data_IF_835827570491
#
_entry.id   IF_835827570491
#
_cell.length_a   1.000
_cell.length_b   1.000
_cell.length_c   1.000
_cell.angle_alpha   90.00
_cell.angle_beta   90.00
_cell.angle_gamma   90.00
#
_symmetry.space_group_name_H-M   'P 1'
#
loop_
_entity.id
_entity.type
_entity.pdbx_description
1 polymer ?
#
# COMPACT_ATOMS: atom_id res chain seq x y z
N UNK A 1 23.22 64.65 6.24
CA UNK A 1 22.65 63.66 5.63
C UNK A 1 21.41 64.14 5.20
N UNK A 2 20.56 63.90 3.87
CA UNK A 2 19.73 64.33 3.17
C UNK A 2 18.47 62.82 3.63
N UNK A 3 17.82 63.08 4.73
CA UNK A 3 16.99 61.81 4.81
C UNK A 3 15.50 61.54 3.44
N UNK A 4 16.99 60.90 2.86
CA UNK A 4 16.02 60.28 1.23
C UNK A 4 15.51 58.94 1.79
N UNK A 5 13.42 59.30 1.74
CA UNK A 5 12.85 57.92 1.98
C UNK A 5 12.94 56.78 1.22
N UNK A 6 13.53 55.66 1.94
CA UNK A 6 13.52 54.64 1.16
C UNK A 6 12.25 53.91 0.49
N UNK A 7 12.13 53.29 -0.59
CA UNK A 7 11.12 52.99 -1.34
C UNK A 7 10.99 51.02 -0.99
N UNK A 8 10.16 50.43 -0.33
CA UNK A 8 10.33 48.91 -0.56
C UNK A 8 10.34 48.92 -2.01
N UNK A 9 10.90 48.17 -2.55
CA UNK A 9 11.04 47.48 -3.75
C UNK A 9 10.65 45.72 -3.97
N UNK A 10 11.09 45.57 -2.98
CA UNK A 10 10.56 43.72 -2.83
C UNK A 10 10.55 43.07 -1.63
N UNK A 11 9.88 41.82 -1.56
CA UNK A 11 9.72 41.31 0.44
C UNK A 11 10.37 39.80 -0.73
N UNK A 12 11.25 39.28 0.56
CA UNK A 12 12.05 38.16 -0.22
C UNK A 12 11.78 37.30 1.31
N UNK A 13 10.97 36.31 1.32
CA UNK A 13 10.83 34.83 2.22
C UNK A 13 12.00 34.17 2.36
N UNK A 14 12.62 33.91 3.47
CA UNK A 14 13.83 32.96 3.87
C UNK A 14 13.13 31.98 5.00
N UNK A 15 13.44 30.72 3.98
CA UNK A 15 13.08 29.42 4.88
C UNK A 15 14.50 28.65 5.33
N UNK A 16 14.70 28.22 6.16
CA UNK A 16 16.17 27.47 6.68
C UNK A 16 15.37 26.27 7.76
N UNK A 17 16.08 25.33 7.62
CA UNK A 17 15.97 23.71 8.64
C UNK A 17 17.44 23.97 9.36
N UNK A 18 17.15 24.05 11.19
CA UNK A 18 18.28 23.88 11.90
C UNK A 18 17.71 22.56 12.68
N UNK A 19 19.32 21.94 12.53
CA UNK A 19 18.67 20.10 13.25
C UNK A 19 19.35 20.62 14.69
N UNK A 20 18.50 20.65 16.03
CA UNK A 20 18.83 20.42 16.85
C UNK A 20 19.24 18.94 17.63
N UNK A 21 19.93 18.43 18.50
CA UNK A 21 20.48 17.22 19.50
C UNK A 21 20.04 17.67 20.40
N UNK A 22 19.26 16.98 21.00
CA UNK A 22 19.11 17.25 22.68
C UNK A 22 19.44 16.07 23.51
N UNK A 23 20.36 16.26 24.20
CA UNK A 23 21.39 14.72 25.01
C UNK A 23 21.16 15.25 26.72
N UNK A 24 20.14 14.54 26.92
CA UNK A 24 19.58 13.96 28.61
C UNK A 24 20.38 13.14 29.26
N UNK A 25 20.94 13.17 30.28
CA UNK A 25 21.58 12.20 30.85
C UNK A 25 20.49 11.80 32.52
N UNK A 26 19.90 10.39 32.34
CA UNK A 26 19.32 9.76 33.31
C UNK A 26 20.19 9.36 34.35
N UNK A 27 20.32 9.52 35.80
CA UNK A 27 20.59 9.00 36.71
C UNK A 27 19.85 8.40 37.36
N UNK A 28 20.56 7.17 37.85
CA UNK A 28 19.80 6.03 38.97
C UNK A 28 19.99 5.50 39.93
N UNK A 29 19.54 5.40 40.94
CA UNK A 29 19.88 5.58 42.39
C UNK A 29 19.51 4.12 42.85
N UNK A 30 20.41 3.54 43.96
CA UNK A 30 19.92 2.40 44.93
C UNK A 30 19.96 3.00 45.97
N UNK A 31 18.79 3.06 46.89
CA UNK A 31 19.38 3.40 48.81
C UNK A 31 18.85 1.97 49.29
N UNK A 32 19.63 1.75 50.05
CA UNK A 32 20.00 0.98 50.89
C UNK A 32 19.36 1.56 52.36
N UNK A 33 18.10 1.08 53.43
CA UNK A 33 17.39 1.92 53.73
C UNK A 33 18.14 1.08 55.42
N UNK A 34 17.89 1.80 56.62
CA UNK A 34 18.69 1.17 57.83
C UNK A 34 18.58 -0.01 58.55
N UNK A 35 17.11 -0.57 57.96
CA UNK A 35 16.95 -2.02 58.02
C UNK A 35 17.40 -3.30 57.43
N UNK A 36 18.82 -2.69 55.71
CA UNK A 36 18.81 -2.92 55.16
C UNK A 36 18.01 -3.54 53.66
N UNK A 37 16.77 -3.10 53.85
CA UNK A 37 16.57 -3.62 52.39
C UNK A 37 16.96 -2.25 51.42
N UNK A 38 16.89 -2.95 50.67
CA UNK A 38 17.29 -2.21 48.87
C UNK A 38 16.56 -1.72 48.05
N UNK A 39 16.25 -0.50 48.27
CA UNK A 39 14.97 0.24 47.43
C UNK A 39 15.85 0.55 46.14
N UNK A 40 15.90 -0.53 45.16
CA UNK A 40 16.03 -0.15 43.79
C UNK A 40 15.02 0.56 42.61
N UNK A 41 15.49 1.50 41.77
CA UNK A 41 14.86 1.69 40.57
C UNK A 41 15.29 0.74 39.61
N UNK A 42 14.15 0.31 38.50
CA UNK A 42 15.11 -0.53 37.69
C UNK A 42 15.69 -0.07 36.46
N UNK A 43 16.77 0.64 36.23
CA UNK A 43 17.81 1.08 34.87
C UNK A 43 17.74 0.37 34.05
N UNK A 44 17.28 0.68 32.97
CA UNK A 44 17.01 0.14 31.58
C UNK A 44 18.65 -0.79 31.62
N UNK A 45 18.31 -1.39 31.12
CA UNK A 45 19.86 -2.31 30.45
C UNK A 45 20.37 -2.02 29.10
N UNK A 46 20.77 -1.19 28.80
CA UNK A 46 21.42 0.25 27.70
C UNK A 46 21.90 1.16 28.05
N UNK A 47 23.02 1.30 27.37
CA UNK A 47 23.65 2.73 27.92
C UNK A 47 23.24 3.97 27.13
N UNK A 48 22.41 3.96 25.80
CA UNK A 48 22.19 4.65 25.09
C UNK A 48 20.58 4.88 24.83
N UNK A 49 20.02 5.23 25.57
CA UNK A 49 18.35 5.19 25.06
C UNK A 49 18.15 6.47 23.87
N UNK A 50 17.29 6.10 22.90
CA UNK A 50 17.28 7.28 22.01
C UNK A 50 15.56 7.38 21.59
N UNK A 51 15.52 8.97 22.02
CA UNK A 51 13.97 9.29 22.12
C UNK A 51 13.24 9.35 21.25
N UNK A 52 11.89 9.65 21.19
CA UNK A 52 11.09 9.50 20.52
C UNK A 52 10.63 9.88 19.13
N UNK A 53 11.12 11.23 19.39
CA UNK A 53 11.59 11.57 17.57
C UNK A 53 12.58 11.21 16.62
N UNK A 54 13.81 10.88 17.28
CA UNK A 54 14.47 9.80 16.48
C UNK A 54 13.98 8.59 16.26
N UNK A 55 13.41 7.79 16.86
CA UNK A 55 13.12 6.71 16.52
C UNK A 55 11.63 6.67 15.76
N UNK A 56 11.22 7.92 15.32
CA UNK A 56 9.96 8.59 14.81
C UNK A 56 10.59 8.51 12.82
N UNK A 57 11.82 9.31 13.33
CA UNK A 57 12.46 9.84 12.29
C UNK A 57 13.30 8.37 11.60
N UNK A 58 13.91 7.71 12.05
CA UNK A 58 14.66 6.33 11.79
C UNK A 58 13.37 5.67 11.34
N UNK A 59 12.26 5.32 11.60
CA UNK A 59 11.30 4.58 11.47
C UNK A 59 10.62 5.31 9.74
N UNK A 60 10.62 6.58 9.96
CA UNK A 60 9.75 7.16 8.86
C UNK A 60 10.98 7.21 7.42
N UNK A 61 12.10 7.65 7.54
CA UNK A 61 13.17 7.17 6.34
C UNK A 61 12.85 5.50 5.84
N UNK A 62 12.96 4.64 6.80
CA UNK A 62 13.13 3.71 6.28
C UNK A 62 11.47 3.08 5.87
N UNK A 63 10.60 3.35 6.18
CA UNK A 63 9.14 2.69 5.55
C UNK A 63 8.47 3.88 4.67
N UNK A 64 8.60 5.12 4.74
CA UNK A 64 8.25 5.75 4.11
C UNK A 64 9.17 6.26 2.82
N UNK A 65 10.43 6.50 2.95
CA UNK A 65 11.50 7.02 2.30
C UNK A 65 12.13 6.11 1.63
N UNK A 66 12.02 4.94 2.28
CA UNK A 66 12.35 3.46 1.65
C UNK A 66 14.12 3.66 1.83
N UNK A 67 14.76 4.01 2.83
CA UNK A 67 16.13 4.49 2.92
C UNK A 67 17.19 2.96 3.65
N UNK A 68 17.51 2.58 2.67
CA UNK A 68 18.36 1.55 3.78
C UNK A 68 19.07 1.92 4.90
N UNK A 69 19.22 0.89 5.93
CA UNK A 69 19.82 1.10 7.59
C UNK A 69 21.06 1.79 7.66
N UNK A 70 22.07 1.50 6.46
CA UNK A 70 23.21 2.05 6.85
C UNK A 70 23.52 2.96 6.26
N UNK A 71 22.70 3.94 4.97
CA UNK A 71 21.73 5.34 4.83
C UNK A 71 21.40 6.22 5.77
N UNK A 72 20.40 5.27 6.51
CA UNK A 72 19.73 5.78 7.26
C UNK A 72 21.18 6.02 8.92
N UNK A 73 21.80 5.48 9.09
CA UNK A 73 22.96 5.18 10.17
C UNK A 73 23.69 6.46 9.57
N UNK A 74 24.21 6.40 8.59
CA UNK A 74 25.15 7.66 8.09
C UNK A 74 24.75 9.00 7.96
N UNK A 75 22.95 9.11 7.29
CA UNK A 75 22.42 10.41 7.76
C UNK A 75 22.06 11.24 8.99
N UNK A 76 21.81 9.76 10.11
CA UNK A 76 21.95 10.35 11.74
C UNK A 76 23.13 10.86 11.94
N UNK A 77 24.38 10.08 11.78
CA UNK A 77 25.52 10.45 12.04
C UNK A 77 26.49 11.95 11.32
N UNK A 78 25.59 12.39 10.04
CA UNK A 78 26.06 13.56 9.50
C UNK A 78 25.53 14.60 10.14
N UNK A 79 23.99 14.36 9.93
CA UNK A 79 22.95 15.53 10.51
C UNK A 79 23.15 15.71 12.56
N UNK A 80 23.50 14.36 12.68
CA UNK A 80 23.37 15.39 14.51
C UNK A 80 24.77 15.02 15.10
N UNK A 81 26.04 14.34 14.54
CA UNK A 81 26.91 13.83 14.96
C UNK A 81 27.00 12.22 15.86
N UNK A 82 25.60 12.14 15.80
CA UNK A 82 25.45 10.98 16.89
C UNK A 82 25.62 9.84 16.18
N UNK A 83 26.12 8.67 16.34
CA UNK A 83 26.41 7.29 15.38
C UNK A 83 25.36 6.42 16.28
N UNK A 84 24.62 5.84 15.45
CA UNK A 84 23.41 4.53 15.71
C UNK A 84 24.11 3.01 14.44
N UNK A 85 24.28 2.37 14.70
CA UNK A 85 24.30 1.14 13.97
C UNK A 85 23.17 0.63 13.24
N UNK A 86 23.41 -0.16 12.15
CA UNK A 86 22.28 -0.68 11.49
C UNK A 86 21.45 -1.58 12.23
N UNK A 87 22.18 -2.45 13.36
CA UNK A 87 21.03 -3.09 13.92
C UNK A 87 20.35 -2.36 14.92
N UNK A 88 20.97 -1.05 15.22
CA UNK A 88 19.96 -0.30 15.79
C UNK A 88 18.85 0.20 15.21
N UNK A 89 19.24 0.88 14.00
CA UNK A 89 17.97 1.12 13.15
C UNK A 89 16.92 -0.39 13.36
N UNK A 90 17.43 -1.47 13.46
CA UNK A 90 16.46 -2.85 12.93
C UNK A 90 15.79 -3.01 14.51
N UNK A 91 16.31 -2.41 15.50
CA UNK A 91 15.93 -2.81 16.63
C UNK A 91 14.64 -1.74 16.66
N UNK A 92 14.79 -0.82 16.58
CA UNK A 92 13.75 0.41 16.46
C UNK A 92 12.53 0.56 15.74
N UNK A 93 13.16 -0.43 14.39
CA UNK A 93 11.77 -0.61 13.27
C UNK A 93 11.01 -1.76 14.28
N UNK A 94 11.47 -2.92 14.45
CA UNK A 94 10.92 -4.05 15.14
C UNK A 94 10.02 -3.99 16.39
N UNK A 95 10.80 -2.92 17.85
CA UNK A 95 9.92 -2.68 18.61
C UNK A 95 9.18 -1.46 18.12
N UNK A 96 8.87 -0.71 17.44
CA UNK A 96 8.07 0.31 16.49
C UNK A 96 6.76 -1.28 15.95
N UNK A 97 7.01 -1.45 15.24
CA UNK A 97 6.12 -2.39 14.82
C UNK A 97 5.19 -3.21 15.71
N UNK A 98 6.39 -3.61 16.81
CA UNK A 98 5.32 -4.45 17.60
C UNK A 98 4.40 -3.17 18.55
N UNK A 99 4.49 -2.20 19.11
CA UNK A 99 3.67 -0.99 19.35
C UNK A 99 2.61 -0.81 18.27
N UNK A 100 2.38 -1.26 16.91
CA UNK A 100 1.88 -0.86 16.01
C UNK A 100 0.61 -2.01 16.18
N UNK A 101 0.63 -3.01 16.26
CA UNK A 101 -0.60 -4.10 16.01
C UNK A 101 -1.44 -4.31 16.37
N UNK A 102 -2.06 -3.06 17.68
CA UNK A 102 -3.01 -2.84 17.44
C UNK A 102 -3.67 -2.36 16.47
N UNK A 103 -3.03 -1.39 16.20
CA UNK A 103 -3.58 -0.12 15.06
C UNK A 103 -3.74 -0.79 14.13
N UNK A 104 -2.86 -1.67 13.57
CA UNK A 104 -2.86 -2.60 12.36
C UNK A 104 -3.51 -3.86 12.12
N UNK A 105 -4.28 -4.31 13.39
CA UNK A 105 -5.16 -5.09 13.37
C UNK A 105 -6.38 -4.47 13.13
N UNK A 106 -6.86 -3.71 13.69
CA UNK A 106 -7.47 -2.26 13.72
C UNK A 106 -8.14 -2.16 12.26
N UNK A 107 -7.02 -1.68 11.19
CA UNK A 107 -6.88 -1.83 9.79
C UNK A 107 -7.94 -2.74 8.85
N UNK A 108 -7.33 -3.81 9.26
CA UNK A 108 -7.72 -5.18 9.06
C UNK A 108 -9.09 -5.51 9.38
N UNK A 109 -9.52 -5.47 10.61
CA UNK A 109 -10.55 -5.58 10.75
C UNK A 109 -12.26 -4.53 10.17
N UNK A 110 -11.42 -3.07 10.51
CA UNK A 110 -12.30 -1.64 9.20
C UNK A 110 -12.52 -2.31 7.68
N UNK A 111 -11.24 -2.63 7.20
CA UNK A 111 -11.67 -3.44 5.84
C UNK A 111 -12.40 -4.70 5.86
N UNK A 112 -12.82 -5.41 6.69
CA UNK A 112 -13.70 -7.16 7.08
C UNK A 112 -14.88 -6.22 6.83
N UNK A 113 -15.38 -4.98 7.25
CA UNK A 113 -16.70 -4.60 7.23
C UNK A 113 -16.72 -3.32 5.73
N UNK A 114 -15.76 -2.80 5.22
CA UNK A 114 -15.77 -1.96 3.81
C UNK A 114 -16.92 -2.45 2.62
N UNK A 115 -17.63 -1.43 2.32
CA UNK A 115 -18.37 -1.55 1.46
C UNK A 115 -17.30 -1.95 -0.05
N UNK A 116 -16.36 -1.58 -0.19
CA UNK A 116 -15.56 -1.92 -1.37
C UNK A 116 -14.31 -1.69 -1.15
N UNK A 117 -13.72 -3.09 -1.27
CA UNK A 117 -11.98 -3.43 -1.16
C UNK A 117 -11.52 -3.53 -2.74
N UNK A 118 -10.19 -2.58 -2.53
CA UNK A 118 -9.31 -3.05 -3.87
C UNK A 118 -7.95 -3.86 -3.62
N UNK A 119 -7.85 -4.70 -3.97
CA UNK A 119 -6.19 -6.08 -3.94
C UNK A 119 -5.59 -6.01 -4.78
N UNK A 120 -4.44 -6.21 -4.53
CA UNK A 120 -3.07 -6.62 -5.54
C UNK A 120 -2.33 -7.16 -4.97
N UNK A 121 -0.91 -7.76 -5.81
CA UNK A 121 0.15 -8.38 -4.94
C UNK A 121 1.52 -8.36 -5.58
N UNK A 122 1.90 -8.35 -4.93
CA UNK A 122 3.89 -7.99 -5.53
C UNK A 122 4.62 -9.14 -5.16
N UNK A 123 5.80 -9.26 -6.45
CA UNK A 123 6.99 -10.40 -6.07
C UNK A 123 8.11 -9.22 -5.25
N UNK A 124 8.26 -9.94 -3.94
CA UNK A 124 9.50 -9.22 -3.25
C UNK A 124 10.56 -10.48 -2.66
N UNK A 125 11.88 -10.23 -2.57
CA UNK A 125 12.97 -11.63 -2.26
C UNK A 125 12.93 -10.77 -0.68
N UNK A 126 12.70 -12.34 0.12
CA UNK A 126 13.55 -11.95 1.38
C UNK A 126 14.10 -13.20 1.50
N UNK A 127 15.43 -12.35 2.40
CA UNK A 127 16.44 -13.67 2.28
C UNK A 127 16.92 -13.69 0.66
N UNK A 128 16.52 -14.95 0.29
CA UNK A 128 16.45 -15.97 -0.99
C UNK A 128 15.55 -15.99 -1.78
N UNK A 129 14.92 -16.36 -0.85
CA UNK A 129 13.23 -16.66 -1.39
C UNK A 129 12.08 -15.51 -1.94
N UNK A 130 11.32 -16.11 -3.02
CA UNK A 130 10.64 -15.23 -3.61
C UNK A 130 9.19 -14.77 -2.76
N UNK A 131 8.78 -13.88 -2.07
CA UNK A 131 7.66 -14.25 -1.31
C UNK A 131 6.81 -12.60 -2.08
N UNK A 132 5.47 -12.64 -1.25
CA UNK A 132 4.64 -12.17 -1.88
C UNK A 132 3.98 -10.75 -1.06
N UNK A 133 4.22 -9.59 -1.55
CA UNK A 133 3.40 -8.35 -0.53
C UNK A 133 1.99 -7.80 -1.08
N UNK A 134 0.99 -8.53 -0.52
CA UNK A 134 -0.43 -8.73 -0.11
C UNK A 134 -0.78 -7.07 -0.16
N UNK A 135 -1.67 -6.31 -0.47
CA UNK A 135 -2.16 -4.99 -0.55
C UNK A 135 -3.92 -5.29 -0.81
N UNK A 136 -3.91 -4.69 0.47
CA UNK A 136 -6.00 -4.21 0.94
C UNK A 136 -6.72 -2.98 1.23
N UNK A 137 -7.23 -2.23 0.16
CA UNK A 137 -7.43 -0.85 0.59
C UNK A 137 -8.84 -0.50 -0.04
N UNK A 138 -9.10 0.84 0.79
CA UNK A 138 -10.22 1.42 0.02
C UNK A 138 -9.28 2.81 0.26
N UNK A 139 -10.30 3.63 0.34
CA UNK A 139 -10.02 4.97 0.11
C UNK A 139 -9.49 5.71 1.34
N UNK A 140 -10.33 5.06 2.87
CA UNK A 140 -9.48 5.28 3.86
C UNK A 140 -8.24 4.50 4.61
N UNK A 141 -8.31 3.47 3.93
CA UNK A 141 -7.44 2.38 4.69
C UNK A 141 -6.36 1.56 3.68
N UNK A 142 -5.32 1.30 4.33
CA UNK A 142 -4.33 0.20 3.83
C UNK A 142 -3.70 -0.28 4.61
N UNK A 143 -4.22 -2.06 3.87
CA UNK A 143 -3.21 -3.44 5.21
C UNK A 143 -2.31 -3.78 3.83
N UNK A 144 -1.05 -4.36 4.45
CA UNK A 144 -0.17 -4.81 3.77
C UNK A 144 -0.04 -5.73 4.46
N UNK A 145 0.41 -7.14 3.85
CA UNK A 145 1.02 -7.97 4.79
C UNK A 145 1.87 -9.18 3.65
N UNK A 146 2.91 -9.52 4.41
CA UNK A 146 3.99 -10.72 3.22
C UNK A 146 3.13 -12.02 3.49
N UNK A 147 3.52 -12.81 2.72
CA UNK A 147 3.25 -14.29 2.24
C UNK A 147 4.17 -14.84 1.73
N UNK A 148 4.83 -16.33 2.04
CA UNK A 148 5.59 -16.60 0.89
C UNK A 148 3.97 -17.49 0.02
N UNK A 149 3.09 -17.66 0.10
CA UNK A 149 2.52 -17.94 -1.20
C UNK A 149 1.69 -16.54 -1.71
N UNK A 150 1.61 -16.91 -3.03
CA UNK A 150 0.81 -16.45 -3.81
C UNK A 150 -0.82 -16.77 -4.05
N UNK A 151 -1.04 -18.16 -3.14
CA UNK A 151 -2.29 -18.20 -3.64
C UNK A 151 -3.16 -18.29 -2.53
N UNK A 152 -4.42 -18.83 -2.61
CA UNK A 152 -5.48 -18.34 -1.41
C UNK A 152 -5.10 -18.28 0.03
N UNK A 153 -3.90 -19.73 0.17
CA UNK A 153 -3.75 -19.40 1.79
C UNK A 153 -3.20 -18.39 2.35
N UNK A 154 -2.39 -17.47 1.34
CA UNK A 154 -1.69 -16.70 2.11
C UNK A 154 -3.58 -15.77 2.60
N UNK A 155 -4.56 -15.15 0.93
CA UNK A 155 -5.65 -14.50 1.62
C UNK A 155 -6.09 -14.83 3.32
N UNK A 156 -6.37 -16.57 2.82
CA UNK A 156 -7.32 -17.06 4.05
C UNK A 156 -6.49 -16.95 5.74
N UNK A 157 -5.17 -16.61 5.33
CA UNK A 157 -4.41 -16.49 6.75
C UNK A 157 -4.60 -15.50 7.55
N UNK A 158 -5.18 -14.28 6.72
CA UNK A 158 -5.55 -12.67 6.66
C UNK A 158 -6.98 -12.87 6.98
N UNK A 159 -7.76 -13.12 6.37
CA UNK A 159 -9.24 -12.55 5.76
C UNK A 159 -9.97 -13.96 5.83
N UNK A 160 -9.88 -15.20 6.76
CA UNK A 160 -10.42 -16.39 6.91
C UNK A 160 -12.13 -16.50 6.98
N UNK A 161 -12.82 -15.64 7.03
CA UNK A 161 -14.06 -15.06 6.59
C UNK A 161 -14.78 -14.74 5.30
N UNK A 162 -13.70 -14.05 4.68
CA UNK A 162 -13.31 -13.52 3.15
C UNK A 162 -13.82 -12.07 3.67
N UNK A 163 -14.29 -10.95 2.67
CA UNK A 163 -14.85 -9.96 3.02
C UNK A 163 -15.95 -10.12 2.51
N UNK A 164 -17.20 -10.39 3.16
CA UNK A 164 -18.71 -10.75 2.66
C UNK A 164 -19.56 -9.47 2.52
N UNK A 165 -18.98 -8.37 3.06
CA UNK A 165 -19.72 -6.52 2.80
C UNK A 165 -19.14 -6.43 1.42
N UNK A 166 -17.93 -7.03 0.68
CA UNK A 166 -17.40 -5.90 0.00
C UNK A 166 -17.37 -6.13 -1.27
N UNK A 167 -17.70 -5.30 -2.24
CA UNK A 167 -17.26 -5.61 -3.64
C UNK A 167 -15.95 -5.41 -3.77
N UNK A 168 -14.92 -6.99 -4.19
CA UNK A 168 -13.56 -6.46 -4.21
C UNK A 168 -13.48 -5.97 -5.77
N UNK A 169 -12.68 -5.12 -5.62
CA UNK A 169 -12.20 -4.82 -6.87
C UNK A 169 -10.28 -5.23 -7.60
N UNK A 170 -10.42 -6.26 -8.21
CA UNK A 170 -8.88 -6.72 -8.85
C UNK A 170 -8.42 -6.93 -9.82
N UNK A 171 -7.57 -7.27 -10.34
CA UNK A 171 -6.88 -7.86 -11.95
C UNK A 171 -7.75 -9.31 -11.80
N UNK A 172 -7.19 -10.37 -12.53
CA UNK A 172 -7.83 -11.87 -12.84
C UNK A 172 -7.26 -12.74 -12.33
N UNK A 173 -6.51 -12.63 -11.36
CA UNK A 173 -6.08 -14.07 -10.26
C UNK A 173 -7.19 -14.68 -10.07
N UNK A 174 -6.71 -16.00 -10.10
CA UNK A 174 -7.66 -16.73 -9.29
C UNK A 174 -8.07 -16.54 -7.98
N UNK A 175 -6.92 -16.41 -7.25
CA UNK A 175 -7.07 -16.14 -5.85
C UNK A 175 -7.91 -15.40 -5.49
N UNK A 176 -8.28 -14.41 -5.75
CA UNK A 176 -9.26 -13.54 -5.28
C UNK A 176 -10.62 -13.96 -6.09
N UNK A 177 -11.15 -14.74 -7.04
CA UNK A 177 -12.55 -15.65 -6.93
C UNK A 177 -12.77 -16.59 -6.19
N UNK A 178 -12.03 -17.06 -5.17
CA UNK A 178 -12.11 -17.95 -4.36
C UNK A 178 -12.86 -17.35 -2.96
N UNK A 179 -12.00 -15.83 -2.81
CA UNK A 179 -12.82 -15.20 -1.92
C UNK A 179 -14.12 -15.21 -1.61
N UNK A 180 -14.53 -15.46 -0.39
CA UNK A 180 -16.30 -15.14 -0.25
C UNK A 180 -16.15 -13.78 0.01
N UNK A 181 -16.53 -12.88 -1.06
CA UNK A 181 -17.03 -11.61 -1.17
C UNK A 181 -18.71 -11.53 -1.51
N UNK A 182 -19.26 -9.68 -1.39
CA UNK A 182 -20.66 -9.77 -1.93
C UNK A 182 -20.61 -9.57 -3.60
N UNK A 183 -19.39 -9.46 -3.94
CA UNK A 183 -19.34 -9.21 -5.45
C UNK A 183 -17.91 -8.90 -6.04
N UNK A 184 -17.47 -8.63 -6.97
CA UNK A 184 -16.48 -8.58 -7.93
C UNK A 184 -16.26 -7.45 -8.23
N UNK A 185 -15.16 -6.69 -8.95
CA UNK A 185 -14.97 -5.93 -10.67
C UNK A 185 -13.98 -6.14 -10.74
N UNK A 186 -13.38 -6.68 -11.92
CA UNK A 186 -12.54 -6.50 -13.02
C UNK A 186 -11.82 -5.46 -13.16
N UNK A 187 -10.74 -5.37 -12.96
CA UNK A 187 -10.31 -3.79 -13.63
C UNK A 187 -10.18 -3.92 -15.10
N UNK A 188 -10.97 -2.32 -15.11
CA UNK A 188 -10.82 -2.88 -16.98
C UNK A 188 -9.58 -2.37 -17.56
N UNK A 189 -8.77 -1.51 -16.85
CA UNK A 189 -7.39 -1.06 -17.53
C UNK A 189 -6.51 -1.67 -17.48
N UNK A 190 -6.55 -3.18 -16.88
CA UNK A 190 -5.94 -4.28 -17.48
C UNK A 190 -6.43 -5.26 -19.04
N UNK A 191 -7.72 -5.05 -19.15
CA UNK A 191 -8.61 -5.50 -20.01
C UNK A 191 -8.32 -4.64 -21.42
N UNK A 192 -8.50 -3.35 -20.89
CA UNK A 192 -8.07 -2.67 -22.50
C UNK A 192 -6.35 -2.66 -22.87
N UNK A 193 -5.46 -2.48 -21.84
CA UNK A 193 -4.33 -2.40 -22.21
C UNK A 193 -3.94 -4.01 -22.99
N UNK A 194 -4.67 -5.38 -22.63
CA UNK A 194 -4.74 -6.51 -23.23
C UNK A 194 -4.92 -6.75 -24.53
N UNK A 195 -6.18 -5.84 -24.70
CA UNK A 195 -6.94 -5.82 -26.06
C UNK A 195 -6.15 -4.97 -26.82
N UNK A 196 -5.48 -4.02 -26.86
CA UNK A 196 -4.82 -2.58 -27.73
C UNK A 196 -3.78 -3.58 -27.64
N UNK A 197 -2.87 -4.31 -27.32
CA UNK A 197 -2.10 -5.49 -27.70
C UNK A 197 -2.40 -6.10 -28.69
N UNK A 198 -3.69 -6.91 -28.62
CA UNK A 198 -3.88 -8.00 -29.46
C UNK A 198 -4.71 -6.89 -30.41
N UNK A 199 -4.93 -5.81 -30.70
CA UNK A 199 -4.99 -4.68 -31.75
C UNK A 199 -3.78 -4.42 -32.40
N UNK A 200 -2.88 -4.30 -31.59
CA UNK A 200 -1.01 -4.63 -32.33
C UNK A 200 -0.49 -5.78 -33.41
N UNK A 201 -0.97 -6.82 -32.56
CA UNK A 201 -1.01 -7.95 -33.06
C UNK A 201 -1.18 -8.34 -34.41
N UNK A 202 -2.61 -7.60 -34.65
CA UNK A 202 -3.53 -7.96 -36.01
C UNK A 202 -4.56 -6.96 -36.22
N UNK A 203 -3.72 -6.22 -36.58
CA UNK A 203 -4.63 -4.94 -36.79
C UNK A 203 -5.89 -4.77 -38.18
N UNK A 204 -5.75 -5.92 -38.51
CA UNK A 204 -6.67 -6.04 -39.74
C UNK A 204 -8.09 -6.69 -39.13
N UNK A 205 -8.11 -7.46 -38.08
CA UNK A 205 -9.25 -7.83 -37.02
C UNK A 205 -10.45 -6.78 -36.53
N UNK A 206 -11.43 -6.60 -36.30
CA UNK A 206 -11.92 -5.81 -35.95
C UNK A 206 -12.42 -6.33 -34.37
N UNK A 207 -12.48 -7.87 -33.58
CA UNK A 207 -13.03 -8.23 -32.75
C UNK A 207 -12.32 -7.36 -31.29
N UNK A 208 -11.00 -7.03 -31.32
CA UNK A 208 -10.52 -6.46 -30.14
C UNK A 208 -10.91 -5.13 -30.17
N UNK A 209 -10.72 -3.88 -31.12
CA UNK A 209 -11.73 -2.90 -31.45
C UNK A 209 -13.19 -2.84 -30.98
N UNK A 210 -13.90 -3.50 -31.33
CA UNK A 210 -15.05 -3.61 -30.47
C UNK A 210 -15.35 -3.69 -29.34
N UNK A 211 -14.52 -4.64 -28.76
CA UNK A 211 -14.29 -5.10 -27.15
C UNK A 211 -13.52 -3.67 -26.35
N UNK A 212 -12.85 -2.82 -27.07
CA UNK A 212 -12.14 -1.83 -26.96
C UNK A 212 -13.34 -0.72 -26.28
N UNK A 213 -14.18 -0.41 -27.36
CA UNK A 213 -15.00 0.46 -27.26
C UNK A 213 -16.47 -0.02 -26.99
N UNK A 214 -16.82 -1.32 -26.53
CA UNK A 214 -17.93 -1.42 -25.55
C UNK A 214 -17.20 -1.06 -23.82
N UNK A 215 -15.96 -1.22 -23.53
CA UNK A 215 -15.38 -1.34 -22.31
C UNK A 215 -15.55 0.27 -22.41
N UNK A 216 -14.47 1.28 -23.01
CA UNK A 216 -14.92 2.39 -23.10
C UNK A 216 -15.95 3.09 -22.89
N UNK A 217 -17.21 2.90 -23.97
CA UNK A 217 -18.65 3.42 -23.76
C UNK A 217 -18.82 2.99 -22.32
N UNK A 218 -18.99 2.09 -21.79
CA UNK A 218 -19.39 1.81 -20.85
C UNK A 218 -18.70 2.34 -19.00
N UNK A 219 -17.71 2.95 -19.26
CA UNK A 219 -16.45 3.50 -18.88
C UNK A 219 -17.38 5.30 -18.75
N UNK A 220 -17.58 5.52 -20.12
CA UNK A 220 -17.77 7.24 -20.45
C UNK A 220 -18.98 6.97 -20.09
N UNK A 221 -20.36 6.17 -19.92
CA UNK A 221 -21.56 6.24 -19.78
C UNK A 221 -22.06 6.46 -18.10
N UNK A 222 -20.08 6.16 -16.92
CA UNK A 222 -20.46 6.35 -15.80
C UNK A 222 -19.85 7.56 -15.58
N UNK A 223 -19.51 8.51 -16.64
CA UNK A 223 -18.51 9.29 -15.89
C UNK A 223 -19.56 10.67 -16.20
N UNK A 224 -20.33 10.44 -17.53
CA UNK A 224 -21.44 11.22 -17.89
C UNK A 224 -22.75 11.04 -17.12
N UNK A 225 -22.48 10.35 -15.91
CA UNK A 225 -23.91 9.83 -15.29
C UNK A 225 -25.14 9.33 -15.55
N UNK A 226 -24.81 8.99 -17.02
CA UNK A 226 -26.04 8.32 -17.84
C UNK A 226 -25.92 6.92 -17.63
N UNK A 227 -26.45 6.31 -16.63
CA UNK A 227 -26.34 5.10 -16.68
C UNK A 227 -27.72 4.58 -16.39
N UNK A 228 -28.53 3.74 -16.96
CA UNK A 228 -29.93 3.04 -16.66
C UNK A 228 -29.68 1.73 -16.69
N UNK A 229 -30.85 0.82 -15.98
CA UNK A 229 -30.86 -0.13 -16.02
C UNK A 229 -30.77 -0.88 -17.29
N UNK A 230 -31.69 -0.44 -18.47
CA UNK A 230 -31.81 -0.62 -19.92
C UNK A 230 -30.67 -0.43 -20.75
N UNK A 231 -29.46 0.55 -20.37
CA UNK A 231 -28.02 0.64 -21.07
C UNK A 231 -27.04 -0.85 -20.82
N UNK A 232 -27.10 -0.88 -19.23
CA UNK A 232 -26.54 -1.81 -18.42
C UNK A 232 -27.00 -3.71 -19.55
N UNK A 233 -28.47 -3.50 -19.35
CA UNK A 233 -28.45 -4.96 -20.13
C UNK A 233 -28.47 -4.86 -21.76
N UNK A 234 -27.79 -4.09 -22.42
CA UNK A 234 -27.65 -3.73 -23.60
C UNK A 234 -26.02 -4.21 -23.76
N UNK A 235 -25.41 -3.34 -22.50
CA UNK A 235 -23.96 -3.65 -22.65
C UNK A 235 -23.61 -5.35 -22.63
N UNK A 236 -24.34 -5.72 -21.27
CA UNK A 236 -24.13 -7.12 -21.16
C UNK A 236 -24.30 -8.27 -22.31
N UNK A 237 -25.81 -7.55 -23.25
CA UNK A 237 -25.88 -8.33 -24.27
C UNK A 237 -24.83 -8.55 -25.31
N UNK A 238 -24.44 -6.59 -25.84
CA UNK A 238 -23.13 -6.43 -26.65
C UNK A 238 -22.15 -7.58 -26.50
N UNK A 239 -21.73 -7.62 -25.45
CA UNK A 239 -20.82 -8.37 -24.45
C UNK A 239 -20.60 -9.36 -24.83
N UNK A 240 -21.74 -10.33 -24.19
CA UNK A 240 -22.18 -11.50 -24.10
C UNK A 240 -21.89 -12.19 -26.24
N UNK A 241 -22.49 -11.69 -26.98
CA UNK A 241 -22.62 -11.62 -27.96
C UNK A 241 -20.99 -11.93 -28.94
N UNK A 242 -20.62 -10.42 -28.37
CA UNK A 242 -18.92 -10.40 -28.97
C UNK A 242 -18.13 -11.86 -28.84
N UNK A 243 -18.11 -11.87 -27.22
CA UNK A 243 -17.65 -13.29 -26.44
C UNK A 243 -18.18 -14.57 -27.11
N UNK A 244 -18.92 -14.79 -27.69
CA UNK A 244 -19.67 -15.99 -28.40
C UNK A 244 -19.06 -16.07 -29.58
N UNK A 245 -18.32 -14.67 -30.39
CA UNK A 245 -17.72 -15.21 -32.07
C UNK A 245 -16.34 -16.04 -31.90
N UNK A 246 -16.38 -16.89 -32.80
CA UNK A 246 -15.09 -17.64 -33.15
C UNK A 246 -14.23 -17.12 -33.55
N UNK A 247 -13.26 -16.99 -32.77
CA UNK A 247 -11.72 -16.93 -33.57
C UNK A 247 -10.75 -17.26 -33.89
N UNK A 248 -11.04 -18.72 -33.99
CA UNK A 248 -9.80 -19.97 -34.61
C UNK A 248 -9.67 -19.66 -35.64
N UNK A 249 -9.92 -18.35 -35.83
CA UNK A 249 -8.95 -18.21 -37.48
C UNK A 249 -8.40 -17.00 -37.31
N UNK A 250 -7.76 -16.25 -35.87
CA UNK A 250 -6.98 -15.54 -35.33
C UNK A 250 -5.86 -16.15 -34.82
N UNK A 251 -5.50 -15.31 -34.23
CA UNK A 251 -3.79 -15.82 -33.31
C UNK A 251 -4.71 -16.80 -31.96
N UNK A 252 -3.53 -17.59 -31.22
CA UNK A 252 -4.06 -18.08 -30.72
C UNK A 252 -4.06 -17.06 -28.80
N UNK A 253 -3.55 -16.07 -29.05
CA UNK A 253 -3.91 -15.11 -27.85
C UNK A 253 -5.21 -14.72 -28.09
N UNK A 254 -5.83 -14.48 -28.85
CA UNK A 254 -7.43 -13.89 -28.76
C UNK A 254 -7.90 -14.92 -28.25
N UNK A 255 -8.13 -16.40 -29.06
CA UNK A 255 -8.51 -17.32 -28.19
C UNK A 255 -8.45 -17.31 -26.28
N UNK A 256 -7.39 -17.20 -26.11
CA UNK A 256 -6.68 -17.05 -24.88
C UNK A 256 -7.19 -16.18 -24.01
N UNK A 257 -7.14 -15.03 -24.59
CA UNK A 257 -7.84 -13.76 -23.85
C UNK A 257 -9.68 -13.88 -23.59
N UNK A 258 -9.75 -14.16 -24.42
CA UNK A 258 -11.44 -14.37 -25.24
C UNK A 258 -11.83 -15.36 -23.53
N UNK A 259 -11.34 -16.54 -23.61
CA UNK A 259 -11.49 -17.49 -22.62
C UNK A 259 -11.14 -17.10 -20.83
N UNK A 260 -10.21 -16.31 -20.86
CA UNK A 260 -10.17 -15.32 -19.74
C UNK A 260 -10.85 -14.44 -19.20
N UNK A 261 -11.52 -14.16 -20.42
CA UNK A 261 -12.50 -13.23 -19.97
C UNK A 261 -14.44 -13.23 -19.50
N UNK A 262 -14.16 -14.94 -20.04
CA UNK A 262 -15.31 -15.63 -20.57
C UNK A 262 -15.80 -16.32 -18.81
N UNK A 263 -14.65 -16.36 -18.29
CA UNK A 263 -14.33 -16.55 -17.04
C UNK A 263 -15.19 -15.63 -15.90
N UNK A 264 -14.49 -14.11 -16.21
CA UNK A 264 -15.07 -12.82 -15.90
C UNK A 264 -16.02 -11.87 -16.05
N UNK A 265 -16.74 -12.55 -16.90
CA UNK A 265 -17.79 -11.91 -17.46
C UNK A 265 -18.75 -11.22 -16.74
N UNK A 266 -19.50 -11.36 -15.83
CA UNK A 266 -20.33 -11.16 -15.17
C UNK A 266 -19.55 -10.03 -13.95
N UNK A 267 -18.41 -9.82 -14.20
CA UNK A 267 -17.90 -8.38 -12.82
C UNK A 267 -17.00 -7.61 -13.91
N UNK A 268 -17.76 -7.41 -15.19
CA UNK A 268 -17.69 -6.24 -15.74
C UNK A 268 -18.05 -5.18 -15.63
N UNK A 269 -18.71 -5.37 -15.34
CA UNK A 269 -20.04 -4.09 -15.32
C UNK A 269 -20.72 -3.82 -13.92
N UNK A 270 -19.80 -4.04 -12.52
CA UNK A 270 -20.41 -4.42 -11.35
C UNK A 270 -20.02 -2.96 -10.90
N UNK A 271 -19.25 -2.07 -11.53
CA UNK A 271 -19.52 -0.82 -11.56
C UNK A 271 -20.21 0.47 -11.80
N UNK A 272 -20.88 -0.14 -12.83
CA UNK A 272 -22.38 0.46 -13.28
C UNK A 272 -23.50 0.50 -12.28
N UNK A 273 -23.82 -0.53 -11.77
CA UNK A 273 -24.51 -1.00 -10.37
C UNK A 273 -24.19 -0.49 -9.15
N UNK A 274 -23.08 0.18 -9.25
CA UNK A 274 -22.40 0.08 -7.83
C UNK A 274 -22.12 1.92 -8.01
N UNK A 275 -21.99 2.84 -7.71
CA UNK A 275 -21.34 4.23 -7.67
C UNK A 275 -20.13 4.29 -7.05
N UNK A 276 -20.34 3.35 -5.97
CA UNK A 276 -18.60 3.26 -5.41
C UNK A 276 -17.64 2.57 -5.37
N UNK A 277 -18.26 1.50 -6.46
CA UNK A 277 -16.79 1.22 -7.15
C UNK A 277 -16.35 1.11 -8.59
N UNK A 278 -15.34 1.26 -8.27
CA UNK A 278 -14.31 2.02 -9.21
C UNK A 278 -14.31 0.89 -10.51
N UNK A 279 -14.12 1.64 -11.68
CA UNK A 279 -13.62 0.26 -13.17
C UNK A 279 -12.79 -0.16 -13.48
N UNK A 280 -11.36 0.29 -12.25
CA UNK A 280 -10.07 0.31 -11.96
C UNK A 280 -9.44 -0.54 -10.65
N UNK A 281 -8.69 -0.46 -10.97
CA UNK A 281 -7.63 -1.04 -9.34
C UNK A 281 -6.45 -0.04 -9.47
N UNK A 282 -6.38 0.95 -9.86
CA UNK A 282 -5.37 1.71 -10.04
C UNK A 282 -4.90 2.34 -8.76
N UNK A 283 -5.42 2.63 -8.10
CA UNK A 283 -5.42 2.73 -6.64
C UNK A 283 -4.61 1.60 -5.54
N UNK A 284 -4.87 0.17 -5.95
CA UNK A 284 -4.25 -0.78 -5.30
C UNK A 284 -2.59 -1.09 -6.28
N UNK A 285 -2.77 -0.96 -7.36
CA UNK A 285 -1.42 -0.90 -7.92
C UNK A 285 -0.51 0.34 -7.47
N UNK A 286 -0.80 1.51 -7.09
CA UNK A 286 -0.01 2.51 -6.86
C UNK A 286 0.28 2.28 -5.53
N UNK A 287 -0.39 1.75 -4.49
CA UNK A 287 0.66 1.02 -2.99
C UNK A 287 1.25 0.14 -3.38
N UNK A 288 1.38 -0.89 -4.43
CA UNK A 288 2.05 -2.33 -4.30
C UNK A 288 3.37 -1.81 -5.48
N UNK A 289 3.55 -0.55 -6.10
CA UNK A 289 4.55 0.41 -6.37
C UNK A 289 5.69 0.74 -5.65
N UNK A 290 4.99 1.37 -4.03
CA UNK A 290 6.34 2.22 -2.89
C UNK A 290 6.41 0.51 -2.49
N UNK A 291 6.31 -0.75 -2.79
CA UNK A 291 6.54 -1.63 -1.81
C UNK A 291 7.84 -1.91 -2.92
N UNK A 292 7.80 -2.04 -4.54
CA UNK A 292 8.77 -1.96 -5.63
C UNK A 292 9.67 -1.31 -5.21
N UNK A 293 9.58 0.23 -5.23
CA UNK A 293 10.45 1.22 -4.65
C UNK A 293 11.72 0.76 -3.56
N UNK A 294 10.77 0.15 -2.41
CA UNK A 294 11.94 -0.34 -1.20
C UNK A 294 12.53 -1.37 -1.57
N UNK A 295 11.71 -2.34 -2.16
CA UNK A 295 12.75 -3.76 -2.78
C UNK A 295 14.10 -3.01 -4.04
N UNK A 296 13.59 -2.25 -4.78
CA UNK A 296 14.71 -1.42 -5.44
C UNK A 296 15.65 -0.81 -5.17
N UNK A 297 15.48 -0.17 -4.11
CA UNK A 297 16.59 0.83 -3.35
C UNK A 297 17.26 -0.47 -2.31
N UNK A 298 16.52 -1.14 -1.48
CA UNK A 298 17.32 -2.07 -0.37
C UNK A 298 18.06 -3.35 -0.74
N UNK A 299 17.55 -3.87 -2.05
CA UNK A 299 17.83 -5.03 -2.91
C UNK A 299 16.80 -6.15 -2.32
N UNK A 300 16.45 -6.84 -1.13
CA UNK A 300 15.46 -7.72 -0.98
C UNK A 300 15.58 -6.97 1.27
N UNK A 301 14.20 -7.92 1.52
CA UNK A 301 14.32 -8.04 2.68
C UNK A 301 15.18 -8.54 3.08
N UNK A 302 15.64 -8.86 4.56
CA UNK A 302 16.97 -9.70 4.89
C UNK A 302 15.86 -10.86 5.60
N UNK A 303 15.17 -10.73 6.62
CA UNK A 303 14.67 -11.49 7.24
C UNK A 303 12.73 -11.55 6.98
N UNK A 304 12.03 -12.89 7.39
CA UNK A 304 10.71 -12.43 7.22
C UNK A 304 10.41 -11.60 8.33
N UNK A 305 10.61 -11.23 9.01
CA UNK A 305 10.30 -10.71 10.61
C UNK A 305 10.84 -8.92 9.96
N UNK A 306 11.40 -8.99 9.26
CA UNK A 306 11.72 -7.40 8.94
C UNK A 306 10.80 -6.94 7.25
N UNK A 307 10.24 -8.04 6.98
CA UNK A 307 9.31 -7.88 5.62
C UNK A 307 7.73 -7.30 6.51
N UNK A 308 7.22 -8.15 7.65
CA UNK A 308 6.09 -8.22 8.49
C UNK A 308 6.67 -6.54 8.95
N UNK A 309 7.47 -6.34 9.79
CA UNK A 309 7.51 -5.21 10.14
C UNK A 309 7.76 -3.85 9.46
N UNK A 310 7.77 -4.22 8.28
CA UNK A 310 8.02 -2.68 7.20
C UNK A 310 6.33 -2.74 6.44
N UNK A 311 5.49 -4.11 6.77
CA UNK A 311 4.44 -3.97 6.21
C UNK A 311 3.15 -3.68 7.15
N UNK A 312 3.55 -3.65 8.51
CA UNK A 312 2.68 -3.20 9.63
C UNK A 312 2.44 -1.84 9.81
N UNK A 313 4.15 -1.17 9.51
CA UNK A 313 4.26 0.20 10.11
C UNK A 313 3.84 0.97 8.61
N UNK A 314 4.26 0.37 7.08
CA UNK A 314 3.52 0.93 5.84
C UNK A 314 2.65 1.12 6.27
N UNK A 315 1.49 0.16 6.61
CA UNK A 315 -0.01 0.11 6.31
C UNK A 315 -0.31 1.43 7.45
N UNK A 316 0.13 1.60 8.68
CA UNK A 316 -0.44 2.99 9.55
C UNK A 316 0.24 3.87 8.66
N UNK A 317 1.12 4.14 7.88
CA UNK A 317 1.76 5.22 7.93
C UNK A 317 1.02 5.67 6.44
N UNK A 318 0.51 5.02 5.39
CA UNK A 318 -0.51 5.07 4.24
C UNK A 318 -2.26 5.29 4.60
N UNK A 319 -2.28 4.24 5.78
CA UNK A 319 -3.79 4.96 6.38
C UNK A 319 -3.74 6.20 7.12
N UNK A 320 -2.81 6.64 7.54
CA UNK A 320 -3.15 8.02 8.00
C UNK A 320 -3.25 9.09 7.07
N UNK A 321 -2.14 8.79 5.72
CA UNK A 321 -2.02 9.94 4.62
C UNK A 321 -3.67 9.51 3.82
N UNK A 322 -4.27 8.82 3.86
CA UNK A 322 -5.67 8.89 3.10
C UNK A 322 -6.59 9.53 4.05
N UNK A 323 -6.47 9.73 5.43
CA UNK A 323 -7.04 10.40 6.17
C UNK A 323 -6.84 11.98 6.50
N UNK A 324 -6.15 12.49 5.39
CA UNK A 324 -5.42 13.72 5.33
C UNK A 324 -4.03 13.81 6.42
N UNK A 325 -3.74 12.82 7.35
CA UNK A 325 -2.42 13.14 8.64
C UNK A 325 -1.34 12.65 8.11
N UNK A 326 -0.70 13.65 8.87
CA UNK A 326 0.92 13.04 8.52
C UNK A 326 1.03 12.15 8.81
N UNK A 327 2.29 11.05 7.67
CA UNK A 327 3.09 9.62 7.96
C UNK A 327 3.58 10.10 9.44
N UNK A 328 4.47 11.08 9.31
CA UNK A 328 5.26 11.05 10.28
C UNK A 328 4.74 11.24 11.36
N UNK A 329 4.18 11.87 12.29
CA UNK A 329 2.78 12.31 12.76
C UNK A 329 2.48 10.84 13.40
N UNK A 330 1.60 10.00 12.60
CA UNK A 330 1.21 8.67 12.61
C UNK A 330 2.26 7.85 13.56
N UNK A 331 3.43 7.90 12.62
CA UNK A 331 4.63 6.76 13.10
C UNK A 331 5.08 7.18 14.53
N UNK A 332 4.91 8.62 14.96
CA UNK A 332 5.36 9.35 16.46
C UNK A 332 4.47 8.69 17.15
N UNK A 333 3.19 8.74 16.84
CA UNK A 333 1.98 8.26 17.66
C UNK A 333 2.66 6.97 17.95
N UNK A 334 3.02 5.82 17.04
CA UNK A 334 2.94 4.87 17.93
C UNK A 334 4.29 4.85 18.16
N UNK A 335 5.08 5.33 18.26
CA UNK A 335 6.51 5.05 19.12
C UNK A 335 5.94 5.63 20.79
N UNK A 336 5.28 6.85 20.74
CA UNK A 336 5.35 7.28 22.05
C UNK A 336 3.83 6.16 22.89
N UNK A 337 3.50 5.31 22.80
CA UNK A 337 2.64 4.16 23.79
C UNK A 337 3.54 3.33 23.89
#
# INVERSE_FOLDING_TARGET
>A
MIDIPCQKIRKTQIVDIKVVVETCEEQYYEKVCECGCVNNCEAPNCRIKYGDNLRALVTYLNVVQCIPFKRIAELISDLSGQNISEGTVQNILKENSGKADSAYEEIRKRLETASVVGADETGATVGKHLHWNWIFQNDLLTYVFQSESRGQKAIDSKFPKGLPYSTLVTDRHQSYFKMNVKDHQVCLAHLLRNAEYLNELDSNQDWSRRFIHLIEHSINLRREDNITSRKIKVLKTKMKNLLGESLTHLDNEFEKFKRGILKVKDYLFTFLSNPSVPYDNNASERGVRKIKIKQKVSGCFRTDGGADDFAKLHSIAETAMKNGNSKFNAILAVVQQ
#
